data_IF_386571311764
#
_entry.id   IF_386571311764
#
_cell.length_a   1.000
_cell.length_b   1.000
_cell.length_c   1.000
_cell.angle_alpha   90.00
_cell.angle_beta   90.00
_cell.angle_gamma   90.00
#
_symmetry.space_group_name_H-M   'P 1'
#
loop_
_entity.id
_entity.type
_entity.pdbx_description
1 polymer ?
#
# COMPACT_ATOMS: atom_id res chain seq x y z
N UNK A 1 3.46 1.84 -66.71
CA UNK A 1 4.34 0.28 -67.43
C UNK A 1 6.09 0.59 -67.37
N UNK A 2 7.23 -0.09 -67.68
CA UNK A 2 8.33 0.16 -67.93
C UNK A 2 8.89 0.10 -69.14
N UNK A 3 9.00 1.90 -69.80
CA UNK A 3 9.21 2.18 -70.96
C UNK A 3 11.07 2.05 -71.65
N UNK A 4 11.53 2.17 -70.43
CA UNK A 4 13.46 1.85 -70.68
C UNK A 4 13.77 1.53 -69.76
N UNK A 5 14.61 0.61 -69.87
CA UNK A 5 15.74 -0.21 -68.92
C UNK A 5 16.87 0.16 -69.17
N UNK A 6 17.92 0.94 -68.49
CA UNK A 6 19.58 0.95 -68.44
C UNK A 6 20.39 0.12 -67.53
N UNK A 7 21.20 -0.44 -67.67
CA UNK A 7 22.24 -0.84 -67.27
C UNK A 7 23.68 -0.50 -67.63
N UNK A 8 24.49 -0.56 -66.58
CA UNK A 8 25.68 -0.20 -66.57
C UNK A 8 26.50 -1.09 -65.00
N UNK A 9 27.19 -0.93 -65.90
CA UNK A 9 28.33 -2.15 -64.80
C UNK A 9 27.73 -3.52 -64.45
N UNK A 10 26.64 -3.36 -65.05
CA UNK A 10 25.50 -5.14 -64.56
C UNK A 10 25.83 -6.09 -64.91
N UNK A 11 26.40 -7.27 -64.40
CA UNK A 11 26.77 -8.68 -65.45
C UNK A 11 27.70 -8.24 -66.07
N UNK A 12 27.21 -8.68 -67.57
CA UNK A 12 27.75 -8.77 -69.02
C UNK A 12 27.73 -7.26 -69.39
N UNK A 13 27.05 -6.65 -68.73
CA UNK A 13 26.53 -5.30 -69.40
C UNK A 13 27.45 -4.12 -69.08
N UNK A 14 28.64 -3.51 -69.53
CA UNK A 14 29.43 -2.22 -69.01
C UNK A 14 28.16 -1.19 -69.06
N UNK A 15 27.90 -0.90 -70.31
CA UNK A 15 26.64 0.31 -70.69
C UNK A 15 25.40 -0.20 -71.53
N UNK A 16 24.18 -0.65 -71.31
CA UNK A 16 22.97 -0.77 -72.19
C UNK A 16 21.96 0.09 -72.27
N UNK A 17 21.17 0.21 -72.71
CA UNK A 17 20.04 0.63 -72.91
C UNK A 17 19.04 0.12 -73.73
N UNK A 18 17.60 -0.86 -73.09
CA UNK A 18 16.99 -0.87 -74.40
C UNK A 18 15.31 -0.33 -74.01
N UNK A 19 15.09 0.89 -74.83
CA UNK A 19 14.10 0.77 -75.38
C UNK A 19 12.69 0.05 -75.51
N UNK A 20 11.80 0.13 -74.42
CA UNK A 20 11.07 -1.17 -74.68
C UNK A 20 9.92 -0.37 -75.51
N UNK A 21 9.39 -1.41 -76.32
CA UNK A 21 8.52 -0.97 -77.53
C UNK A 21 6.75 -1.38 -76.34
N UNK A 22 5.95 -0.55 -76.84
CA UNK A 22 4.22 -1.73 -76.37
C UNK A 22 4.02 -3.18 -76.91
N UNK A 23 3.99 -3.78 -75.84
CA UNK A 23 3.66 -5.34 -75.80
C UNK A 23 4.95 -5.78 -75.87
N UNK A 24 5.18 -6.98 -76.95
CA UNK A 24 6.23 -8.12 -77.09
C UNK A 24 7.46 -7.68 -77.43
N UNK A 25 8.63 -7.62 -76.25
CA UNK A 25 9.50 -7.56 -76.99
C UNK A 25 10.50 -8.90 -76.80
N UNK A 26 11.52 -9.17 -77.63
CA UNK A 26 12.22 -10.43 -78.11
C UNK A 26 13.42 -10.50 -77.59
N UNK A 27 14.14 -10.78 -76.80
CA UNK A 27 16.06 -10.68 -76.85
C UNK A 27 16.17 -11.64 -77.43
N UNK A 28 17.34 -12.19 -78.59
CA UNK A 28 17.33 -12.80 -79.26
C UNK A 28 18.92 -12.57 -78.98
N UNK A 29 19.37 -14.01 -79.55
CA UNK A 29 20.76 -13.85 -79.54
C UNK A 29 21.43 -15.06 -79.31
N UNK A 30 22.95 -15.24 -78.68
CA UNK A 30 23.66 -16.71 -78.73
C UNK A 30 23.69 -17.11 -77.05
N UNK A 31 23.91 -17.71 -76.74
CA UNK A 31 24.20 -18.70 -75.07
C UNK A 31 25.06 -17.37 -74.46
N UNK A 32 25.18 -17.15 -73.50
CA UNK A 32 25.86 -16.46 -72.20
C UNK A 32 26.31 -15.02 -72.91
N UNK A 33 25.38 -14.87 -73.70
CA UNK A 33 25.87 -12.66 -73.84
C UNK A 33 24.82 -12.03 -73.19
N UNK A 34 24.32 -12.27 -71.82
CA UNK A 34 23.97 -11.41 -71.32
C UNK A 34 22.24 -11.30 -71.02
N UNK A 35 21.44 -12.18 -72.22
CA UNK A 35 20.07 -11.95 -72.40
C UNK A 35 19.64 -12.33 -71.12
N UNK A 36 20.05 -13.33 -70.24
CA UNK A 36 19.25 -13.54 -68.67
C UNK A 36 19.74 -12.51 -67.90
N UNK A 37 20.78 -11.57 -67.92
CA UNK A 37 21.18 -10.16 -67.11
C UNK A 37 19.98 -9.46 -67.21
N UNK A 38 19.39 -9.06 -68.05
CA UNK A 38 18.05 -8.07 -68.47
C UNK A 38 17.04 -8.57 -67.55
N UNK A 39 16.63 -9.90 -67.39
CA UNK A 39 15.88 -10.79 -66.09
C UNK A 39 16.42 -10.36 -65.24
N UNK A 40 17.35 -10.83 -64.89
CA UNK A 40 18.24 -10.52 -63.50
C UNK A 40 18.01 -9.28 -62.80
N UNK A 41 18.58 -7.98 -63.77
CA UNK A 41 18.39 -6.63 -63.53
C UNK A 41 17.05 -6.31 -62.88
N UNK A 42 16.08 -6.54 -63.97
CA UNK A 42 13.95 -6.88 -63.25
C UNK A 42 13.85 -7.49 -61.71
N UNK A 43 14.68 -8.04 -61.65
CA UNK A 43 14.38 -9.04 -60.38
C UNK A 43 15.18 -7.83 -59.55
N UNK A 44 16.43 -8.04 -59.71
CA UNK A 44 17.70 -6.52 -58.34
C UNK A 44 16.58 -5.57 -58.46
N UNK A 45 16.15 -4.76 -59.19
CA UNK A 45 15.22 -3.53 -59.24
C UNK A 45 13.87 -3.74 -58.18
N UNK A 46 13.40 -5.40 -58.52
CA UNK A 46 12.15 -5.22 -57.58
C UNK A 46 11.80 -6.15 -56.59
N UNK A 47 13.16 -6.64 -55.83
CA UNK A 47 13.90 -8.13 -55.17
C UNK A 47 14.59 -7.39 -53.85
N UNK A 48 15.48 -6.30 -54.44
CA UNK A 48 16.37 -5.97 -54.21
C UNK A 48 17.74 -7.30 -53.19
N UNK A 49 18.29 -8.25 -53.74
CA UNK A 49 18.34 -9.73 -53.62
C UNK A 49 20.13 -9.21 -52.84
N UNK A 50 20.32 -10.48 -51.99
CA UNK A 50 21.60 -10.44 -51.53
C UNK A 50 22.70 -10.67 -51.86
N UNK A 51 22.76 -10.89 -52.58
CA UNK A 51 24.23 -11.23 -53.76
C UNK A 51 24.97 -10.38 -54.23
N UNK A 52 26.07 -10.52 -54.49
CA UNK A 52 27.09 -9.23 -55.17
C UNK A 52 27.65 -9.78 -56.42
N UNK A 53 27.12 -11.04 -56.91
CA UNK A 53 27.79 -11.38 -58.17
C UNK A 53 27.24 -10.07 -59.93
N UNK A 54 26.17 -9.60 -59.42
CA UNK A 54 26.14 -8.69 -60.29
C UNK A 54 26.64 -7.31 -60.61
N UNK A 55 27.89 -7.07 -59.77
CA UNK A 55 28.87 -6.33 -60.15
C UNK A 55 29.80 -6.71 -61.29
N UNK A 56 29.95 -6.05 -62.59
CA UNK A 56 31.05 -6.24 -63.10
C UNK A 56 32.18 -5.77 -62.65
N UNK A 57 33.36 -6.91 -63.37
CA UNK A 57 34.52 -7.47 -62.93
C UNK A 57 35.26 -6.20 -63.47
N UNK A 58 36.20 -5.13 -62.32
CA UNK A 58 36.93 -4.31 -62.33
C UNK A 58 35.43 -2.96 -62.30
N UNK A 59 33.96 -3.19 -61.58
CA UNK A 59 33.76 -1.82 -61.52
C UNK A 59 33.58 -1.78 -59.66
N UNK A 60 33.19 -0.75 -59.55
CA UNK A 60 33.01 -0.20 -58.07
C UNK A 60 31.18 -0.53 -57.51
N UNK A 61 30.45 -0.30 -58.75
CA UNK A 61 28.99 -0.23 -58.15
C UNK A 61 28.39 -0.62 -59.63
N UNK A 62 27.39 -1.54 -59.34
CA UNK A 62 26.14 -1.20 -60.21
C UNK A 62 24.98 -0.66 -60.31
N UNK A 63 24.35 -0.68 -61.42
CA UNK A 63 23.30 0.40 -61.64
C UNK A 63 22.09 -0.23 -62.32
N UNK A 64 21.16 -0.62 -61.57
CA UNK A 64 19.67 -1.09 -62.96
C UNK A 64 19.02 0.29 -62.99
N UNK A 65 18.59 1.10 -64.10
CA UNK A 65 17.56 2.46 -64.09
C UNK A 65 16.34 1.80 -64.84
N UNK A 66 15.45 1.79 -63.97
CA UNK A 66 13.91 1.61 -64.90
C UNK A 66 13.00 3.12 -65.13
N UNK A 67 12.62 4.13 -66.39
CA UNK A 67 11.95 4.84 -66.88
C UNK A 67 10.64 4.01 -66.71
N UNK A 68 9.44 4.32 -66.08
CA UNK A 68 8.20 4.45 -66.19
C UNK A 68 7.36 5.03 -67.47
N UNK A 69 6.38 4.71 -67.84
CA UNK A 69 5.43 5.66 -68.72
C UNK A 69 4.92 6.97 -68.28
N UNK A 70 5.44 7.07 -66.72
CA UNK A 70 5.13 8.69 -66.31
C UNK A 70 5.92 9.43 -66.06
N UNK A 71 6.98 8.99 -66.73
CA UNK A 71 8.75 9.77 -66.65
C UNK A 71 9.23 9.42 -65.57
N UNK A 72 8.48 8.93 -64.61
CA UNK A 72 9.16 8.45 -63.34
C UNK A 72 10.43 7.07 -63.21
N UNK A 73 11.50 7.93 -62.99
CA UNK A 73 12.73 7.19 -62.64
C UNK A 73 12.96 6.02 -61.57
N UNK A 74 12.86 4.85 -61.46
CA UNK A 74 13.68 4.13 -60.79
C UNK A 74 15.15 3.70 -60.75
N UNK A 75 15.87 3.62 -59.95
CA UNK A 75 17.21 3.04 -59.74
C UNK A 75 17.22 2.22 -58.73
N UNK A 76 18.33 1.26 -59.18
CA UNK A 76 18.99 0.41 -58.32
C UNK A 76 20.46 0.01 -57.93
N UNK A 77 21.03 0.61 -57.14
CA UNK A 77 22.19 0.98 -57.00
C UNK A 77 23.06 -0.17 -56.18
N UNK A 78 23.90 -0.80 -56.77
CA UNK A 78 24.79 -1.88 -55.68
C UNK A 78 26.51 -1.91 -55.75
N UNK A 79 26.56 -1.28 -54.55
CA UNK A 79 27.70 -1.42 -53.70
C UNK A 79 28.47 -2.56 -53.09
N UNK A 80 29.55 -2.48 -53.20
CA UNK A 80 30.15 -3.71 -52.57
C UNK A 80 29.84 -4.08 -51.01
N UNK A 81 29.28 -2.68 -50.28
CA UNK A 81 28.67 -3.34 -48.71
C UNK A 81 27.63 -3.15 -48.85
N UNK A 82 26.63 -2.24 -49.47
CA UNK A 82 25.39 -1.97 -49.73
C UNK A 82 24.72 -2.00 -50.86
N UNK A 83 22.95 -2.15 -50.54
CA UNK A 83 22.54 -1.47 -52.34
C UNK A 83 21.40 -0.32 -51.67
N UNK A 84 20.98 0.90 -52.68
CA UNK A 84 20.25 1.12 -52.46
C UNK A 84 19.33 1.99 -53.55
N UNK A 85 18.01 2.36 -53.44
CA UNK A 85 17.52 2.91 -54.43
C UNK A 85 17.47 4.76 -54.94
N UNK A 86 17.24 4.96 -55.48
CA UNK A 86 17.43 6.97 -56.24
C UNK A 86 16.01 6.56 -56.56
N UNK A 87 14.93 7.55 -56.76
CA UNK A 87 13.43 7.60 -57.36
C UNK A 87 13.53 9.05 -57.49
N UNK A 88 13.68 9.42 -59.26
CA UNK A 88 13.58 10.73 -59.60
C UNK A 88 12.38 10.69 -60.43
N UNK A 89 11.38 12.03 -59.81
CA UNK A 89 10.20 12.13 -60.30
C UNK A 89 10.83 12.93 -61.41
N UNK A 90 9.81 13.47 -62.82
CA UNK A 90 9.58 14.54 -64.03
C UNK A 90 9.54 15.90 -63.26
N UNK A 91 10.63 16.63 -63.54
CA UNK A 91 10.68 17.93 -63.35
C UNK A 91 11.48 18.60 -61.87
N UNK A 92 12.25 17.10 -60.96
CA UNK A 92 12.57 16.80 -59.89
C UNK A 92 14.00 16.90 -60.61
N UNK A 93 15.27 17.67 -60.42
CA UNK A 93 16.86 17.50 -60.45
C UNK A 93 17.46 16.23 -59.85
N UNK A 94 16.95 16.59 -58.11
CA UNK A 94 17.50 15.72 -57.02
C UNK A 94 16.39 14.47 -56.80
N UNK A 95 17.64 13.21 -57.13
CA UNK A 95 16.46 12.13 -56.78
C UNK A 95 16.42 11.93 -55.12
N UNK A 96 14.74 11.09 -55.05
CA UNK A 96 14.89 10.72 -53.51
C UNK A 96 15.85 9.58 -53.00
N UNK A 97 16.72 9.52 -52.34
CA UNK A 97 17.77 8.32 -51.97
C UNK A 97 17.10 7.69 -50.99
N UNK A 98 17.20 6.50 -50.95
CA UNK A 98 16.56 4.93 -50.09
C UNK A 98 18.02 4.29 -49.78
N UNK A 99 18.67 4.78 -48.60
CA UNK A 99 19.71 4.35 -48.29
C UNK A 99 19.73 3.24 -46.71
N UNK A 100 20.89 2.53 -46.21
CA UNK A 100 20.59 1.68 -45.36
C UNK A 100 19.57 0.94 -44.87
N UNK A 101 19.26 0.41 -45.90
CA UNK A 101 17.63 -0.36 -46.51
C UNK A 101 18.78 -2.44 -45.62
N UNK A 102 17.75 -3.12 -45.10
CA UNK A 102 18.15 -4.61 -44.50
C UNK A 102 18.30 -5.27 -45.75
N UNK A 103 19.12 -6.10 -46.03
CA UNK A 103 19.07 -7.19 -46.72
C UNK A 103 17.88 -7.76 -47.35
N UNK A 104 17.27 -7.79 -48.74
CA UNK A 104 16.13 -8.18 -49.34
C UNK A 104 14.87 -7.25 -49.09
N UNK A 105 15.19 -6.12 -48.52
CA UNK A 105 13.72 -4.89 -48.28
C UNK A 105 14.09 -4.32 -48.89
N UNK A 106 12.82 -3.54 -50.18
CA UNK A 106 12.65 -2.70 -51.30
C UNK A 106 11.79 -1.86 -50.56
N UNK A 107 11.97 -0.14 -50.52
CA UNK A 107 10.96 0.46 -50.02
C UNK A 107 9.76 0.53 -50.51
N UNK A 108 8.90 0.75 -49.51
CA UNK A 108 7.44 0.81 -49.82
C UNK A 108 7.07 1.59 -50.80
N UNK A 109 7.63 2.54 -51.08
CA UNK A 109 7.11 3.64 -52.41
C UNK A 109 8.05 2.98 -54.17
N UNK A 110 9.20 2.29 -53.84
CA UNK A 110 9.80 1.54 -55.00
C UNK A 110 8.66 0.80 -55.16
N UNK A 111 7.94 -0.51 -54.30
CA UNK A 111 7.68 -1.44 -54.28
C UNK A 111 5.78 -0.64 -55.05
N UNK A 112 5.32 0.38 -54.29
CA UNK A 112 4.27 0.79 -55.42
C UNK A 112 4.53 1.45 -56.52
N UNK A 113 5.47 2.00 -56.98
CA UNK A 113 5.69 2.46 -58.14
C UNK A 113 6.10 1.16 -59.48
N UNK A 114 6.84 0.13 -58.53
CA UNK A 114 6.94 -0.62 -59.64
C UNK A 114 5.72 -1.79 -60.33
N UNK A 115 5.21 -1.94 -58.73
CA UNK A 115 4.31 -2.93 -58.58
C UNK A 115 4.42 -4.03 -59.50
N UNK A 116 5.82 -4.34 -59.24
CA UNK A 116 6.53 -5.74 -59.33
C UNK A 116 7.17 -6.91 -58.31
N UNK A 117 6.69 -6.43 -57.02
CA UNK A 117 6.79 -7.42 -55.81
C UNK A 117 6.14 -8.89 -56.07
N UNK A 118 6.70 -10.19 -55.45
CA UNK A 118 6.20 -11.33 -55.13
C UNK A 118 4.84 -10.84 -54.25
N UNK A 119 3.95 -11.78 -55.00
CA UNK A 119 3.02 -12.27 -53.72
C UNK A 119 3.04 -13.11 -52.97
N UNK A 120 2.59 -12.84 -51.67
CA UNK A 120 2.67 -13.40 -50.21
C UNK A 120 1.35 -14.09 -50.29
N UNK A 121 1.57 -15.71 -50.00
CA UNK A 121 1.09 -16.84 -49.88
C UNK A 121 0.96 -17.07 -48.29
N UNK A 122 -0.58 -17.43 -47.38
CA UNK A 122 -0.53 -17.16 -46.34
C UNK A 122 0.58 -18.03 -45.52
N UNK A 123 1.19 -19.16 -46.43
CA UNK A 123 2.44 -20.26 -45.91
C UNK A 123 3.98 -19.80 -46.23
N UNK A 124 4.20 -18.33 -45.84
CA UNK A 124 5.00 -17.40 -46.30
C UNK A 124 6.41 -17.96 -47.47
N UNK A 125 6.23 -18.48 -48.37
CA UNK A 125 6.03 -18.76 -49.56
C UNK A 125 6.12 -17.38 -50.64
N UNK A 126 6.56 -16.70 -51.42
CA UNK A 126 6.55 -15.50 -52.06
C UNK A 126 6.27 -16.62 -53.30
N UNK A 127 5.38 -16.24 -53.97
CA UNK A 127 5.03 -16.46 -55.81
C UNK A 127 4.82 -15.28 -56.52
N UNK A 128 6.31 -15.03 -57.59
CA UNK A 128 6.55 -14.03 -58.42
C UNK A 128 5.73 -14.82 -59.77
N UNK A 129 4.99 -13.40 -59.93
CA UNK A 129 3.92 -14.10 -61.00
C UNK A 129 4.05 -12.79 -62.43
N UNK A 130 5.29 -11.92 -62.08
CA UNK A 130 5.78 -10.93 -63.41
C UNK A 130 7.12 -11.64 -63.99
N UNK A 131 7.92 -12.39 -62.80
CA UNK A 131 9.42 -12.44 -64.00
C UNK A 131 9.27 -14.16 -63.21
N UNK A 132 9.06 -14.96 -64.61
CA UNK A 132 8.98 -16.47 -65.03
C UNK A 132 10.45 -16.79 -64.52
N UNK A 133 10.75 -18.17 -63.90
CA UNK A 133 11.96 -18.74 -63.21
C UNK A 133 12.53 -19.50 -64.45
N UNK A 134 13.60 -19.54 -65.30
CA UNK A 134 14.26 -20.29 -66.18
C UNK A 134 14.54 -21.79 -66.27
N UNK A 135 14.42 -22.22 -64.64
CA UNK A 135 14.70 -23.63 -64.58
C UNK A 135 12.97 -24.56 -64.03
N UNK A 136 12.37 -23.72 -63.79
CA UNK A 136 10.97 -24.09 -63.62
C UNK A 136 10.14 -23.17 -64.60
N UNK A 137 9.31 -23.96 -65.52
CA UNK A 137 9.09 -23.31 -66.71
C UNK A 137 7.55 -23.31 -66.72
N UNK A 138 7.47 -24.37 -66.11
CA UNK A 138 6.30 -24.48 -65.59
C UNK A 138 5.26 -24.24 -64.31
N UNK A 139 4.51 -22.85 -64.53
CA UNK A 139 4.33 -21.95 -63.39
C UNK A 139 3.23 -22.92 -62.62
N UNK A 140 2.84 -23.02 -61.35
CA UNK A 140 2.22 -23.27 -60.86
C UNK A 140 1.59 -25.15 -61.06
N UNK A 141 2.22 -25.67 -62.02
CA UNK A 141 0.85 -27.05 -62.37
C UNK A 141 2.25 -28.34 -61.39
N UNK A 142 3.54 -27.51 -61.19
CA UNK A 142 4.22 -28.71 -60.26
C UNK A 142 4.17 -28.54 -58.58
N UNK A 143 3.29 -27.46 -58.30
CA UNK A 143 3.11 -26.92 -57.16
C UNK A 143 2.55 -28.03 -56.45
N UNK A 144 2.45 -28.00 -55.26
CA UNK A 144 0.92 -28.29 -54.22
C UNK A 144 -0.07 -27.74 -53.97
N UNK A 145 -1.44 -28.62 -54.10
CA UNK A 145 -2.55 -28.22 -54.24
C UNK A 145 -2.77 -27.14 -52.97
N UNK A 146 -2.67 -27.01 -52.03
CA UNK A 146 -2.34 -26.11 -51.31
C UNK A 146 -1.83 -24.54 -51.66
N UNK A 147 -0.68 -24.58 -52.19
CA UNK A 147 0.07 -23.72 -52.91
C UNK A 147 -0.38 -22.65 -54.09
N UNK A 148 -0.99 -24.23 -54.66
CA UNK A 148 -2.14 -23.61 -55.83
C UNK A 148 -3.25 -22.84 -55.38
N UNK A 149 -4.57 -23.30 -54.18
CA UNK A 149 -5.41 -23.06 -53.97
C UNK A 149 -4.83 -21.23 -52.81
N UNK A 150 -3.67 -21.43 -52.38
CA UNK A 150 -3.37 -20.62 -51.91
C UNK A 150 -2.96 -19.31 -52.68
N UNK A 151 -2.68 -19.50 -53.83
CA UNK A 151 -2.70 -18.27 -54.97
C UNK A 151 -3.69 -17.68 -55.81
N UNK A 152 -4.49 -18.84 -55.97
CA UNK A 152 -6.11 -18.50 -56.13
C UNK A 152 -6.75 -17.80 -55.28
N UNK A 153 -6.57 -18.31 -54.23
CA UNK A 153 -6.97 -17.11 -52.81
C UNK A 153 -6.71 -16.16 -53.18
N UNK A 154 -5.17 -15.76 -52.73
CA UNK A 154 -4.54 -14.48 -52.68
C UNK A 154 -4.96 -13.74 -53.88
N UNK A 155 -5.55 -14.22 -54.76
CA UNK A 155 -5.89 -13.41 -56.25
C UNK A 155 -7.29 -12.70 -55.89
N UNK A 156 -7.71 -13.29 -55.06
CA UNK A 156 -9.51 -13.41 -54.70
C UNK A 156 -9.84 -12.63 -53.48
N UNK A 157 -10.91 -12.15 -53.40
CA UNK A 157 -11.18 -11.37 -51.86
C UNK A 157 -11.48 -12.77 -50.76
N UNK A 158 -11.31 -14.02 -51.36
CA UNK A 158 -11.29 -14.85 -50.33
C UNK A 158 -9.75 -15.25 -49.63
N UNK A 159 -8.77 -14.10 -49.68
CA UNK A 159 -7.72 -14.02 -48.80
C UNK A 159 -8.49 -13.38 -47.48
N UNK A 160 -9.30 -12.59 -47.41
CA UNK A 160 -10.47 -12.24 -46.75
C UNK A 160 -10.83 -12.91 -45.77
N UNK A 161 -12.01 -13.88 -45.99
CA UNK A 161 -12.35 -15.18 -45.57
C UNK A 161 -11.47 -16.01 -44.65
N UNK A 162 -10.65 -16.33 -45.71
CA UNK A 162 -9.33 -17.28 -44.68
C UNK A 162 -8.60 -16.31 -43.33
N UNK A 163 -8.43 -15.15 -43.49
CA UNK A 163 -8.09 -14.63 -42.55
C UNK A 163 -9.03 -14.68 -41.17
N UNK A 164 -10.24 -14.17 -42.08
CA UNK A 164 -11.70 -13.81 -41.09
C UNK A 164 -11.77 -15.73 -40.02
N UNK A 165 -11.21 -16.75 -40.94
CA UNK A 165 -11.42 -18.24 -40.46
C UNK A 165 -10.44 -18.46 -39.33
N UNK A 166 -9.24 -18.35 -39.78
CA UNK A 166 -7.84 -17.96 -38.65
C UNK A 166 -8.08 -17.41 -37.36
N UNK A 167 -9.05 -16.08 -37.36
CA UNK A 167 -9.15 -15.08 -36.62
C UNK A 167 -10.34 -15.87 -35.61
N UNK A 168 -10.94 -16.36 -35.93
CA UNK A 168 -12.32 -17.00 -35.72
C UNK A 168 -11.82 -18.32 -34.96
N UNK A 169 -11.50 -19.44 -35.24
CA UNK A 169 -10.63 -20.21 -34.46
C UNK A 169 -9.57 -19.94 -33.65
N UNK A 170 -8.60 -18.90 -34.00
CA UNK A 170 -7.99 -17.97 -32.35
C UNK A 170 -9.09 -17.70 -31.34
N UNK A 171 -10.14 -16.95 -31.45
CA UNK A 171 -10.96 -16.64 -30.36
C UNK A 171 -11.78 -17.81 -29.78
N UNK A 172 -12.15 -18.67 -30.60
CA UNK A 172 -12.95 -19.99 -30.04
C UNK A 172 -11.94 -20.76 -29.21
N UNK A 173 -10.38 -21.08 -29.78
CA UNK A 173 -9.47 -21.59 -28.54
C UNK A 173 -9.04 -20.69 -27.10
N UNK A 174 -9.08 -19.65 -28.00
CA UNK A 174 -9.04 -18.71 -26.73
C UNK A 174 -9.94 -18.60 -25.30
N UNK A 175 -11.27 -18.34 -25.58
CA UNK A 175 -12.26 -18.75 -25.20
C UNK A 175 -12.85 -20.46 -24.64
N UNK A 176 -12.80 -21.45 -25.25
CA UNK A 176 -12.83 -22.76 -24.49
C UNK A 176 -12.09 -23.11 -23.54
N UNK A 177 -10.04 -22.19 -23.36
CA UNK A 177 -8.95 -22.74 -22.41
C UNK A 177 -9.73 -21.33 -21.37
N UNK A 178 -10.04 -20.33 -21.62
CA UNK A 178 -10.69 -19.52 -20.30
C UNK A 178 -11.87 -19.95 -19.92
N UNK A 179 -12.60 -21.18 -20.83
CA UNK A 179 -13.83 -21.65 -19.82
C UNK A 179 -13.36 -22.62 -18.88
N UNK A 180 -12.26 -23.34 -19.39
CA UNK A 180 -12.17 -24.36 -18.57
C UNK A 180 -11.42 -23.80 -17.76
N UNK A 181 -10.39 -23.01 -17.18
CA UNK A 181 -9.81 -21.98 -15.92
C UNK A 181 -10.73 -21.49 -15.40
N UNK A 182 -11.90 -21.19 -15.58
CA UNK A 182 -12.72 -20.31 -14.62
C UNK A 182 -13.83 -21.70 -14.17
N UNK A 183 -13.99 -22.42 -14.68
CA UNK A 183 -14.60 -24.05 -13.98
C UNK A 183 -14.20 -24.64 -12.94
N UNK A 184 -12.47 -24.40 -13.21
CA UNK A 184 -11.50 -25.21 -12.29
C UNK A 184 -11.29 -23.93 -11.12
N UNK A 185 -11.80 -22.90 -11.37
CA UNK A 185 -11.46 -22.10 -10.02
C UNK A 185 -12.72 -22.21 -9.32
N UNK A 186 -13.68 -22.08 -9.91
CA UNK A 186 -15.17 -22.42 -9.57
C UNK A 186 -15.13 -23.21 -8.78
N UNK A 187 -14.60 -24.53 -8.91
CA UNK A 187 -14.72 -25.92 -7.80
C UNK A 187 -13.85 -25.81 -7.15
N UNK A 188 -12.68 -25.03 -7.09
CA UNK A 188 -11.95 -24.68 -6.10
C UNK A 188 -12.28 -24.09 -5.18
N UNK A 189 -12.79 -23.21 -5.42
CA UNK A 189 -13.36 -22.23 -4.48
C UNK A 189 -15.18 -22.56 -3.69
N UNK A 190 -15.75 -23.18 -4.56
CA UNK A 190 -16.77 -23.69 -4.04
C UNK A 190 -16.45 -25.14 -2.93
N UNK A 191 -15.13 -25.86 -2.70
CA UNK A 191 -14.72 -26.77 -2.14
C UNK A 191 -13.98 -25.96 -1.08
N UNK A 192 -13.64 -24.67 -1.06
CA UNK A 192 -13.19 -23.97 0.03
C UNK A 192 -14.08 -23.45 0.95
N UNK A 193 -15.53 -22.68 0.32
CA UNK A 193 -16.30 -22.13 0.89
C UNK A 193 -17.17 -23.56 1.51
N UNK A 194 -16.97 -24.76 1.20
CA UNK A 194 -17.58 -26.21 2.04
C UNK A 194 -17.02 -26.84 3.13
N UNK A 195 -15.86 -26.46 3.38
CA UNK A 195 -14.58 -26.71 4.25
C UNK A 195 -15.47 -25.39 5.50
N UNK A 196 -15.94 -24.22 5.13
CA UNK A 196 -16.25 -23.45 5.84
C UNK A 196 -17.70 -23.19 6.24
N UNK A 197 -18.37 -24.55 5.61
CA UNK A 197 -19.47 -24.80 6.57
C UNK A 197 -20.07 -25.30 7.95
N UNK A 198 -18.99 -25.36 8.61
CA UNK A 198 -18.83 -25.22 10.44
C UNK A 198 -18.74 -24.25 11.20
N UNK A 199 -18.27 -23.21 10.74
CA UNK A 199 -17.95 -21.87 11.48
C UNK A 199 -19.40 -21.07 12.22
N UNK A 200 -20.98 -22.05 11.77
CA UNK A 200 -22.36 -20.92 12.11
C UNK A 200 -22.23 -21.38 13.64
N UNK A 201 -22.06 -23.22 13.47
CA UNK A 201 -21.97 -24.34 14.72
C UNK A 201 -20.68 -23.77 15.58
N UNK A 202 -19.69 -23.15 15.14
CA UNK A 202 -18.70 -23.23 15.83
C UNK A 202 -18.69 -21.56 16.87
N UNK A 203 -19.25 -20.62 16.06
CA UNK A 203 -19.97 -19.40 16.84
C UNK A 203 -20.60 -19.69 17.59
N UNK A 204 -22.03 -20.65 17.88
CA UNK A 204 -23.14 -20.68 18.11
C UNK A 204 -22.61 -21.65 19.90
N UNK A 205 -21.51 -22.40 19.44
CA UNK A 205 -21.08 -23.59 20.27
C UNK A 205 -19.88 -22.53 21.32
N UNK A 206 -18.86 -21.74 20.67
CA UNK A 206 -18.14 -20.01 21.86
C UNK A 206 -18.94 -19.46 22.34
N UNK A 207 -20.55 -18.70 21.85
CA UNK A 207 -21.43 -18.36 22.48
C UNK A 207 -21.75 -18.95 23.57
N UNK A 208 -21.85 -20.23 23.61
CA UNK A 208 -22.67 -21.17 24.71
C UNK A 208 -21.48 -21.37 25.48
N UNK A 209 -19.57 -21.11 25.36
CA UNK A 209 -18.87 -21.45 26.30
C UNK A 209 -18.81 -19.92 26.99
N UNK A 210 -19.06 -19.57 26.46
CA UNK A 210 -18.59 -17.63 27.10
C UNK A 210 -19.94 -17.50 28.25
N UNK A 211 -21.49 -18.37 27.80
CA UNK A 211 -22.22 -18.01 29.17
C UNK A 211 -22.24 -19.12 30.12
N UNK A 212 -21.54 -19.73 30.23
CA UNK A 212 -21.30 -21.07 31.29
C UNK A 212 -19.93 -20.04 31.68
N UNK A 213 -18.65 -19.90 31.15
CA UNK A 213 -17.66 -19.28 31.72
C UNK A 213 -17.93 -17.82 32.77
N UNK A 214 -19.30 -17.33 32.20
CA UNK A 214 -19.70 -16.17 33.04
C UNK A 214 -20.31 -17.06 34.50
N UNK A 215 -21.59 -18.40 34.46
CA UNK A 215 -21.72 -18.99 34.96
C UNK A 215 -21.05 -19.41 36.30
N UNK A 216 -19.84 -19.40 35.64
CA UNK A 216 -18.47 -20.25 36.62
C UNK A 216 -17.84 -18.86 37.54
N UNK A 217 -17.99 -17.70 36.70
CA UNK A 217 -17.10 -16.81 37.82
C UNK A 217 -18.16 -16.46 38.77
N UNK A 218 -19.72 -16.07 38.16
CA UNK A 218 -20.25 -15.81 38.79
C UNK A 218 -20.55 -16.70 40.41
N UNK A 219 -20.49 -18.01 40.15
CA UNK A 219 -20.36 -19.25 41.35
C UNK A 219 -19.25 -18.70 41.78
N UNK A 220 -18.24 -18.60 41.61
CA UNK A 220 -16.59 -18.95 42.03
C UNK A 220 -16.63 -17.93 43.33
N UNK A 221 -17.26 -16.11 42.75
CA UNK A 221 -17.46 -15.04 43.22
C UNK A 221 -18.46 -15.25 44.87
N UNK A 222 -19.55 -15.95 44.43
CA UNK A 222 -20.33 -16.34 45.53
C UNK A 222 -20.05 -17.29 46.05
N UNK A 223 -19.00 -18.12 46.00
CA UNK A 223 -18.36 -19.67 47.02
C UNK A 223 -17.06 -18.30 47.60
N UNK A 224 -16.91 -17.32 47.30
CA UNK A 224 -16.19 -16.68 47.95
C UNK A 224 -16.52 -15.97 49.12
N UNK A 225 -17.52 -15.24 48.55
CA UNK A 225 -18.79 -14.61 49.92
C UNK A 225 -18.60 -15.55 50.76
N UNK A 226 -19.16 -16.61 50.31
CA UNK A 226 -19.53 -18.23 51.74
C UNK A 226 -18.71 -18.09 52.36
N UNK A 227 -17.11 -17.80 51.63
CA UNK A 227 -16.15 -18.49 52.84
C UNK A 227 -16.18 -17.38 53.92
N UNK A 228 -16.05 -16.29 53.09
CA UNK A 228 -15.56 -15.05 54.42
C UNK A 228 -17.00 -14.60 55.08
N UNK A 229 -18.15 -14.85 54.53
CA UNK A 229 -19.16 -15.35 56.06
C UNK A 229 -18.88 -16.00 57.05
N UNK A 230 -18.51 -17.84 56.50
CA UNK A 230 -18.41 -18.64 57.86
C UNK A 230 -16.73 -18.64 58.26
N UNK A 231 -15.97 -18.19 57.90
CA UNK A 231 -14.69 -17.12 58.26
C UNK A 231 -15.54 -16.44 59.63
N UNK A 232 -16.50 -15.34 59.05
CA UNK A 232 -16.67 -14.38 60.14
C UNK A 232 -17.85 -14.75 61.38
N UNK A 233 -18.40 -15.99 60.61
CA UNK A 233 -19.18 -16.78 61.86
C UNK A 233 -18.15 -17.58 62.77
N UNK A 234 -17.19 -18.12 62.19
CA UNK A 234 -16.55 -19.06 62.86
C UNK A 234 -15.90 -18.17 64.24
N UNK A 235 -15.34 -17.12 64.12
CA UNK A 235 -14.68 -16.22 64.66
C UNK A 235 -15.07 -15.33 65.42
N UNK A 236 -16.62 -15.00 65.14
CA UNK A 236 -18.04 -14.51 66.23
C UNK A 236 -17.96 -15.94 66.99
N UNK A 237 -18.57 -16.74 66.72
CA UNK A 237 -18.55 -18.28 67.49
C UNK A 237 -17.22 -18.35 68.71
N UNK A 238 -15.75 -17.78 68.37
CA UNK A 238 -15.08 -18.18 69.07
C UNK A 238 -14.84 -16.68 70.29
N UNK A 239 -15.12 -15.72 69.29
CA UNK A 239 -15.39 -14.76 70.51
C UNK A 239 -16.35 -15.06 71.74
N UNK A 240 -17.81 -15.48 71.58
CA UNK A 240 -18.95 -15.66 72.04
C UNK A 240 -18.37 -16.67 73.05
N UNK A 241 -17.71 -17.99 72.57
CA UNK A 241 -16.82 -18.70 74.02
C UNK A 241 -16.14 -18.54 74.61
N UNK A 242 -14.74 -17.45 74.29
CA UNK A 242 -13.83 -16.77 75.20
C UNK A 242 -14.69 -16.33 76.09
N UNK A 243 -15.72 -14.62 75.58
CA UNK A 243 -16.71 -13.97 76.32
C UNK A 243 -17.09 -14.76 77.52
N UNK A 244 -17.47 -16.42 77.01
CA UNK A 244 -18.45 -16.90 77.81
C UNK A 244 -17.64 -17.89 78.94
N UNK A 245 -16.81 -18.01 78.81
CA UNK A 245 -15.53 -18.67 79.60
C UNK A 245 -15.02 -17.44 80.77
N UNK A 246 -14.48 -16.28 80.03
CA UNK A 246 -14.47 -14.91 80.84
C UNK A 246 -15.08 -14.99 81.58
N UNK A 247 -16.73 -14.29 81.64
CA UNK A 247 -17.53 -14.48 82.03
C UNK A 247 -17.91 -15.48 83.48
N UNK A 248 -17.72 -16.96 83.04
CA UNK A 248 -17.71 -17.94 83.96
C UNK A 248 -16.57 -17.83 84.79
N UNK A 249 -15.36 -17.37 84.40
CA UNK A 249 -14.41 -17.48 85.76
C UNK A 249 -14.34 -16.09 86.29
N UNK A 250 -15.20 -14.99 86.12
CA UNK A 250 -15.67 -13.63 86.92
C UNK A 250 -16.82 -13.92 87.52
N UNK A 251 -17.47 -14.37 87.38
CA UNK A 251 -18.31 -15.16 88.08
C UNK A 251 -18.32 -15.73 89.52
N UNK A 252 -16.77 -16.04 89.53
CA UNK A 252 -16.28 -17.09 90.66
C UNK A 252 -15.70 -16.35 91.66
N UNK A 253 -15.33 -14.94 91.66
CA UNK A 253 -14.64 -14.12 91.86
C UNK A 253 -15.63 -14.02 93.28
N UNK A 254 -15.42 -13.68 94.35
CA UNK A 254 -15.71 -13.07 95.45
C UNK A 254 -16.08 -11.29 95.19
N UNK A 255 -17.36 -10.77 95.67
CA UNK A 255 -18.09 -9.81 96.12
C UNK A 255 -16.52 -8.87 96.38
N UNK A 256 -16.26 -7.81 95.88
CA UNK A 256 -14.86 -6.92 96.30
C UNK A 256 -15.21 -6.58 97.81
N UNK A 257 -14.26 -6.22 98.74
CA UNK A 257 -14.22 -6.65 100.43
C UNK A 257 -14.62 -4.62 100.21
N UNK A 258 -15.90 -4.74 100.75
CA UNK A 258 -17.00 -3.77 101.33
C UNK A 258 -15.53 -2.19 101.34
N UNK A 259 -15.85 -1.11 100.45
CA UNK A 259 -15.10 -0.02 100.91
C UNK A 259 -14.88 0.19 101.88
N UNK A 260 -13.96 0.69 102.79
CA UNK A 260 -14.71 1.27 104.05
C UNK A 260 -14.66 2.73 104.02
N UNK A 261 -15.83 3.30 105.10
CA UNK A 261 -16.25 4.73 104.42
C UNK A 261 -15.34 5.81 104.62
N UNK A 262 -14.52 6.32 103.80
CA UNK A 262 -13.37 7.22 103.85
C UNK A 262 -13.77 8.90 104.19
N UNK A 263 -15.50 8.46 104.24
CA UNK A 263 -15.84 9.70 104.85
C UNK A 263 -15.21 11.12 106.15
N UNK A 264 -14.89 9.86 106.81
CA UNK A 264 -14.46 10.26 108.17
C UNK A 264 -12.96 10.53 107.87
N UNK A 265 -12.20 9.97 107.02
CA UNK A 265 -10.93 10.33 106.34
C UNK A 265 -10.85 11.58 105.74
N UNK A 266 -11.56 12.20 104.96
CA UNK A 266 -11.87 12.79 104.50
C UNK A 266 -12.06 14.38 105.10
N UNK A 267 -13.11 14.11 105.95
CA UNK A 267 -13.28 15.07 106.92
C UNK A 267 -12.00 15.17 107.64
N UNK A 268 -11.11 14.79 108.12
CA UNK A 268 -10.21 14.71 108.72
C UNK A 268 -9.01 15.38 108.25
N UNK A 269 -8.73 15.05 106.59
CA UNK A 269 -8.06 15.66 106.23
C UNK A 269 -8.43 17.07 105.39
N UNK A 270 -9.74 17.53 105.72
CA UNK A 270 -10.23 18.81 105.02
C UNK A 270 -9.51 19.87 106.40
N UNK A 271 -10.36 19.10 107.84
CA UNK A 271 -10.16 19.43 109.08
C UNK A 271 -8.50 20.45 109.12
N UNK A 272 -7.76 19.26 108.98
CA UNK A 272 -6.39 19.61 109.05
C UNK A 272 -5.54 20.83 108.10
N UNK A 273 -6.22 20.61 106.87
CA UNK A 273 -6.08 21.88 105.48
C UNK A 273 -6.64 22.91 106.26
N UNK A 274 -7.77 23.02 106.95
CA UNK A 274 -8.46 24.48 107.35
C UNK A 274 -7.69 24.84 108.65
N UNK A 275 -7.52 24.15 109.31
CA UNK A 275 -6.63 24.38 110.35
C UNK A 275 -4.82 24.79 109.99
N UNK A 276 -4.56 24.55 109.16
CA UNK A 276 -3.05 24.86 108.44
C UNK A 276 -3.21 26.26 107.99
N UNK A 277 -4.49 26.59 106.95
CA UNK A 277 -4.74 27.89 106.25
C UNK A 277 -5.05 28.65 107.72
N UNK A 278 -5.54 28.59 108.66
CA UNK A 278 -5.79 29.63 109.79
C UNK A 278 -4.23 29.95 110.00
N UNK A 279 -3.57 28.67 110.88
CA UNK A 279 -2.65 29.48 111.39
C UNK A 279 -1.84 30.30 110.46
N UNK A 280 -1.59 29.87 109.32
CA UNK A 280 -0.59 30.74 107.87
C UNK A 280 -1.58 32.38 107.93
N UNK A 281 -3.11 32.31 108.01
CA UNK A 281 -3.44 33.90 107.65
C UNK A 281 -3.51 34.56 109.44
N UNK A 282 -3.22 33.44 110.34
CA UNK A 282 -3.02 34.27 111.86
C UNK A 282 -1.37 35.01 112.03
N UNK A 283 -0.43 33.58 111.73
CA UNK A 283 1.01 33.93 111.46
C UNK A 283 0.91 35.67 110.30
N UNK A 284 0.24 35.42 109.13
CA UNK A 284 0.24 36.72 108.11
C UNK A 284 -0.04 38.31 108.74
N UNK A 285 -1.49 38.38 109.60
CA UNK A 285 -1.74 39.12 110.65
C UNK A 285 -1.00 39.50 111.53
N UNK A 286 -0.33 39.00 112.33
CA UNK A 286 0.65 39.26 113.23
C UNK A 286 1.27 39.95 112.81
N UNK A 287 2.41 39.09 111.46
CA UNK A 287 3.41 39.98 110.66
C UNK A 287 3.16 40.96 110.09
N UNK A 288 1.93 41.62 109.26
CA UNK A 288 1.17 42.98 109.01
C UNK A 288 1.10 43.98 110.18
N UNK A 289 0.24 43.18 111.17
CA UNK A 289 0.45 44.40 112.51
C UNK A 289 1.61 45.01 113.10
N UNK A 290 2.76 43.96 113.27
CA UNK A 290 4.26 44.52 113.72
C UNK A 290 4.40 45.35 113.20
N UNK A 291 3.70 45.62 111.63
CA UNK A 291 5.00 46.96 110.92
C UNK A 291 3.89 48.01 110.91
N UNK A 292 3.27 48.34 111.70
CA UNK A 292 2.05 49.49 111.64
C UNK A 292 2.68 50.27 112.47
N UNK A 293 2.94 51.46 111.52
CA UNK A 293 3.50 52.94 112.48
C UNK A 293 2.83 53.54 113.64
N UNK A 294 3.08 53.38 115.16
CA UNK A 294 2.08 53.98 115.99
C UNK A 294 1.60 55.39 115.72
N UNK A 295 0.40 55.58 115.91
CA UNK A 295 -0.62 56.54 115.34
C UNK A 295 0.07 58.21 116.00
N UNK A 296 -0.24 59.22 115.32
CA UNK A 296 0.15 60.69 115.51
C UNK A 296 -0.47 61.06 117.08
N UNK A 297 0.18 61.63 117.66
CA UNK A 297 -0.25 62.32 118.99
C UNK A 297 -1.02 63.79 118.77
N UNK A 298 -2.58 63.61 119.33
CA UNK A 298 -3.35 64.84 119.16
C UNK A 298 -3.27 65.58 119.79
N UNK A 299 -3.05 66.79 118.98
CA UNK A 299 -3.31 68.42 119.54
C UNK A 299 -4.61 68.66 120.65
N UNK A 300 -3.68 69.19 121.51
CA UNK A 300 -4.70 69.92 122.83
C UNK A 300 -5.67 71.13 122.34
N UNK A 301 -6.73 70.29 122.94
CA UNK A 301 -7.82 70.99 122.89
C UNK A 301 -8.75 71.72 123.77
N UNK A 302 -7.80 71.81 124.96
CA UNK A 302 -8.25 73.51 126.09
C UNK A 302 -8.37 74.55 125.74
N UNK A 303 -8.11 74.51 124.51
CA UNK A 303 -9.23 76.25 123.93
C UNK A 303 -10.60 76.02 123.46
N UNK A 304 -11.25 74.35 123.04
CA UNK A 304 -12.18 73.99 122.92
C UNK A 304 -12.84 74.12 124.27
N UNK A 305 -12.34 73.14 125.33
CA UNK A 305 -12.85 73.09 126.30
C UNK A 305 -13.30 74.76 127.47
N UNK A 306 -12.40 75.34 127.12
CA UNK A 306 -12.40 77.01 127.65
C UNK A 306 -13.45 77.94 126.91
N UNK A 307 -14.21 76.84 125.46
CA UNK A 307 -15.24 78.05 124.95
C UNK A 307 -16.52 77.21 125.50
N UNK A 308 -16.61 75.82 125.69
CA UNK A 308 -17.52 75.24 126.39
C UNK A 308 -17.91 75.86 127.52
N UNK A 309 -17.00 75.74 128.78
CA UNK A 309 -17.29 76.68 130.03
C UNK A 309 -17.91 78.35 130.03
N UNK A 310 -17.14 79.08 129.11
CA UNK A 310 -18.06 80.38 128.56
C UNK A 310 -19.49 80.24 128.19
N UNK A 311 -19.65 79.21 127.73
CA UNK A 311 -21.50 79.02 126.96
C UNK A 311 -21.84 77.99 128.16
N UNK A 312 -21.28 77.82 129.47
CA UNK A 312 -22.32 76.81 130.78
C UNK A 312 -22.40 78.29 131.60
N UNK A 313 -21.44 79.10 131.42
CA UNK A 313 -21.03 80.49 132.27
C UNK A 313 -22.23 82.00 132.52
N UNK A 314 -22.32 81.93 130.81
CA UNK A 314 -23.26 82.93 130.69
C UNK A 314 -25.03 82.76 130.03
N UNK A 315 -25.49 81.49 130.40
CA UNK A 315 -26.80 80.93 130.33
C UNK A 315 -27.10 81.05 131.72
N UNK A 316 -26.23 80.63 133.24
CA UNK A 316 -27.00 80.23 134.47
C UNK A 316 -26.74 81.86 135.16
N UNK A 317 -26.57 83.20 134.42
CA UNK A 317 -27.00 84.38 135.32
C UNK A 317 -27.91 85.10 134.73
N UNK A 318 -29.60 84.89 134.01
CA UNK A 318 -30.30 85.35 133.24
C UNK A 318 -31.49 84.44 133.30
N UNK A 319 -31.62 84.42 134.97
CA UNK A 319 -33.14 84.23 135.46
C UNK A 319 -34.19 84.83 135.17
#
# INVERSE_FOLDING_TARGET
MIVRLALTDFMAHEGTVFDLASGLNVLTGPNNTGKSAVVEALRCLSENPPPKHVIRHGAAEARVEATLEDGVTVTWVRRAKYALYEVRRPGVEEPETYAKMGKGVVPEEVQRLLRLGPVRLDGDVPVDVHIGNQREPVFLLNDSGTKVAGFFAASTEAAHLIAMQARLTKRVSKTKTEKKRLEKTLAATAKSLGRLAALPELELRLEAAADREAVLAAGEAASARLEQHLAARQAATGRIETLAHTAKTLARLAAPPGLVPTAALAEGVARQQELSRRVVRAAGRERALARLIPPPLLTDTAALAARLDALRRAGAAAT
#
